data_IF_999814257910
#
_entry.id   IF_999814257910
#
_cell.length_a   1.000
_cell.length_b   1.000
_cell.length_c   1.000
_cell.angle_alpha   90.00
_cell.angle_beta   90.00
_cell.angle_gamma   90.00
#
_symmetry.space_group_name_H-M   'P 1'
#
loop_
_entity.id
_entity.type
_entity.pdbx_description
1 polymer ?
#
# COMPACT_ATOMS: atom_id res chain seq x y z
N UNK A 1 -14.85 2.82 -7.93
CA UNK A 1 -15.43 1.60 -6.83
C UNK A 1 -15.85 0.32 -6.98
N UNK A 2 -16.37 0.34 -8.31
CA UNK A 2 -17.00 -1.10 -8.45
C UNK A 2 -15.74 -2.09 -8.46
N UNK A 3 -14.51 -1.20 -9.31
CA UNK A 3 -13.80 -2.37 -9.28
C UNK A 3 -12.84 -2.50 -8.23
N UNK A 4 -12.81 -1.33 -7.21
CA UNK A 4 -11.97 -1.77 -5.65
C UNK A 4 -12.86 -3.03 -5.23
N UNK A 5 -14.19 -2.43 -5.37
CA UNK A 5 -15.09 -3.48 -4.40
C UNK A 5 -15.25 -4.89 -4.75
N UNK A 6 -14.81 -5.12 -5.84
CA UNK A 6 -14.53 -6.50 -6.41
C UNK A 6 -13.38 -7.27 -6.39
N UNK A 7 -12.19 -6.48 -5.95
CA UNK A 7 -10.95 -7.01 -5.55
C UNK A 7 -10.32 -6.73 -7.05
N UNK A 8 -10.62 -5.87 -7.48
CA UNK A 8 -9.69 -5.43 -9.00
C UNK A 8 -8.76 -4.15 -8.40
N UNK A 9 -7.62 -4.58 -9.24
CA UNK A 9 -6.88 -3.33 -8.79
C UNK A 9 -6.97 -1.92 -10.06
N UNK A 10 -6.89 -0.76 -9.67
CA UNK A 10 -7.21 0.34 -10.62
C UNK A 10 -5.43 0.97 -10.54
N UNK A 11 -5.45 1.59 -11.94
CA UNK A 11 -4.26 2.80 -11.88
C UNK A 11 -5.27 4.24 -11.02
N UNK A 12 -4.39 4.53 -10.05
CA UNK A 12 -4.66 5.98 -9.67
C UNK A 12 -3.19 7.08 -10.46
N UNK A 13 -3.64 7.89 -10.87
CA UNK A 13 -2.67 9.04 -11.19
C UNK A 13 -2.50 10.31 -10.39
N UNK A 14 -1.28 10.73 -9.64
CA UNK A 14 -1.38 12.42 -9.11
C UNK A 14 -1.18 12.96 -9.80
N UNK A 15 -0.82 14.75 -9.73
CA UNK A 15 -0.81 15.70 -10.54
C UNK A 15 0.41 16.00 -10.99
N UNK A 16 0.62 16.40 -12.10
CA UNK A 16 1.85 16.92 -12.81
C UNK A 16 2.93 17.31 -12.42
N UNK A 17 2.37 18.40 -10.76
CA UNK A 17 3.08 19.16 -10.08
C UNK A 17 3.54 18.71 -8.67
N UNK A 18 2.96 17.45 -8.63
CA UNK A 18 3.31 16.62 -7.38
C UNK A 18 4.26 15.59 -7.76
N UNK A 19 4.00 14.46 -8.26
CA UNK A 19 4.92 13.12 -7.87
C UNK A 19 5.13 13.11 -9.60
N UNK A 20 4.00 13.53 -10.31
CA UNK A 20 3.47 13.29 -11.50
C UNK A 20 3.58 11.54 -12.09
N UNK A 21 3.18 10.57 -11.08
CA UNK A 21 3.26 9.40 -11.01
C UNK A 21 1.46 8.36 -10.92
N UNK A 22 1.88 6.89 -11.22
CA UNK A 22 0.48 6.61 -11.05
C UNK A 22 1.29 5.14 -10.56
N UNK A 23 0.25 4.96 -9.68
CA UNK A 23 -0.05 3.42 -8.98
C UNK A 23 -1.19 2.82 -9.07
N UNK A 24 -0.80 1.56 -9.16
CA UNK A 24 -1.48 0.29 -9.25
C UNK A 24 -1.93 0.14 -7.51
N UNK A 25 -3.15 0.11 -7.67
CA UNK A 25 -4.24 0.16 -5.87
C UNK A 25 -5.39 -0.80 -5.79
N UNK A 26 -5.32 -1.41 -5.05
CA UNK A 26 -6.16 -2.33 -4.77
C UNK A 26 -6.72 -2.19 -3.28
N UNK A 27 -8.05 -2.91 -2.72
CA UNK A 27 -8.18 -2.61 -1.42
C UNK A 27 -7.44 -4.01 -0.71
N UNK A 28 -7.11 -3.60 0.44
CA UNK A 28 -6.22 -4.83 1.11
C UNK A 28 -6.73 -6.21 1.63
N UNK A 29 -8.01 -5.63 1.79
CA UNK A 29 -8.41 -6.95 2.21
C UNK A 29 -8.60 -7.93 0.99
N UNK A 30 -8.20 -7.45 -0.04
CA UNK A 30 -7.84 -8.35 -1.14
C UNK A 30 -6.28 -8.58 -1.82
N UNK A 31 -5.39 -8.06 -0.78
CA UNK A 31 -4.28 -8.88 -1.04
C UNK A 31 -3.74 -10.19 -1.25
N UNK A 32 -4.09 -10.58 -1.96
CA UNK A 32 -3.64 -12.04 -2.22
C UNK A 32 -2.46 -12.63 -2.80
N UNK A 33 -1.70 -13.44 -2.36
CA UNK A 33 -0.42 -14.01 -3.34
C UNK A 33 -0.48 -13.59 -4.63
N UNK A 34 -1.60 -14.01 -5.27
CA UNK A 34 -1.34 -13.36 -7.03
C UNK A 34 -1.28 -11.74 -6.97
N UNK A 35 -2.28 -11.27 -6.49
CA UNK A 35 -2.35 -9.95 -6.48
C UNK A 35 -0.79 -9.05 -5.83
N UNK A 36 -0.69 -9.04 -5.17
CA UNK A 36 0.72 -9.25 -4.54
C UNK A 36 1.89 -9.40 -5.60
N UNK A 37 2.34 -11.03 -6.19
CA UNK A 37 2.92 -11.10 -7.26
C UNK A 37 2.16 -10.29 -8.42
N UNK A 38 1.21 -10.16 -9.00
CA UNK A 38 0.85 -8.85 -9.94
C UNK A 38 1.51 -8.00 -9.80
N UNK A 39 1.62 -7.00 -8.58
CA UNK A 39 1.99 -5.76 -8.21
C UNK A 39 3.51 -5.56 -9.00
N UNK A 40 3.91 -6.80 -7.78
CA UNK A 40 5.32 -6.93 -8.12
C UNK A 40 6.22 -7.07 -9.44
N UNK A 41 5.19 -8.10 -10.12
CA UNK A 41 6.06 -7.95 -11.57
C UNK A 41 5.46 -7.00 -12.68
N UNK A 42 4.40 -6.57 -12.58
CA UNK A 42 4.06 -5.42 -13.63
C UNK A 42 4.11 -3.82 -13.00
N UNK A 43 3.91 -3.87 -11.81
CA UNK A 43 4.15 -2.50 -11.31
C UNK A 43 6.16 -2.42 -11.33
N UNK A 44 6.27 -3.28 -10.42
CA UNK A 44 7.90 -3.19 -10.32
C UNK A 44 8.55 -1.95 -9.43
N UNK A 45 7.47 -1.32 -8.91
CA UNK A 45 7.58 -0.55 -7.50
C UNK A 45 7.55 -0.87 -6.23
N UNK A 46 7.50 0.12 -5.36
CA UNK A 46 7.83 -0.16 -3.59
C UNK A 46 6.50 -0.89 -3.02
N UNK A 47 6.57 -1.92 -3.13
CA UNK A 47 4.49 -2.79 -2.47
C UNK A 47 4.41 -2.06 -0.54
N UNK A 48 3.31 -1.00 -0.54
CA UNK A 48 3.12 -0.34 0.31
C UNK A 48 2.20 -0.68 0.89
N UNK A 49 1.49 -0.29 2.38
CA UNK A 49 0.37 -0.34 2.65
C UNK A 49 -0.09 0.50 3.57
N UNK A 50 -1.64 1.32 2.60
CA UNK A 50 -1.73 2.64 3.09
C UNK A 50 -3.03 1.87 4.60
N UNK A 51 -2.73 2.80 5.25
CA UNK A 51 -3.53 2.55 6.35
C UNK A 51 -3.99 3.95 7.20
N UNK A 52 -5.07 3.92 7.87
CA UNK A 52 -5.35 4.81 8.77
C UNK A 52 -4.75 4.85 9.92
N UNK A 53 -4.17 6.03 10.48
CA UNK A 53 -3.49 5.85 11.65
C UNK A 53 -3.84 5.35 12.75
N UNK A 54 -4.71 5.51 13.19
CA UNK A 54 -5.85 4.60 14.44
C UNK A 54 -5.32 3.60 14.52
N UNK A 55 -5.22 2.55 13.01
CA UNK A 55 -5.03 0.89 12.53
C UNK A 55 -3.24 0.96 13.07
N UNK A 56 -2.72 2.00 12.61
CA UNK A 56 -1.07 1.69 13.05
C UNK A 56 -0.77 2.20 14.42
N UNK A 57 -1.40 3.03 15.08
CA UNK A 57 -1.19 3.08 16.32
C UNK A 57 -1.48 1.75 17.62
N UNK A 58 -2.49 1.27 17.15
CA UNK A 58 -3.01 -0.26 17.85
C UNK A 58 -1.62 -1.09 17.84
N UNK A 59 -1.39 -1.20 16.65
CA UNK A 59 -0.45 -2.04 16.05
C UNK A 59 1.23 -1.74 16.71
N UNK A 60 1.44 -0.70 17.42
CA UNK A 60 2.29 -0.23 17.96
C UNK A 60 3.56 0.05 16.62
N UNK A 61 3.01 0.91 15.49
CA UNK A 61 4.06 0.90 14.51
C UNK A 61 4.74 2.31 14.53
N UNK A 62 5.16 2.71 14.90
CA UNK A 62 5.86 4.38 14.73
C UNK A 62 6.48 4.87 13.40
N UNK A 63 6.45 6.36 13.35
CA UNK A 63 7.28 6.52 11.77
C UNK A 63 8.52 5.71 11.76
N UNK A 64 8.69 6.01 10.55
CA UNK A 64 10.33 5.05 10.45
C UNK A 64 11.24 6.03 11.11
N UNK A 65 11.46 7.45 11.11
CA UNK A 65 12.23 8.51 10.92
C UNK A 65 11.42 9.23 12.17
N UNK A 66 12.28 9.94 13.16
CA UNK A 66 12.15 11.22 14.11
C UNK A 66 11.70 12.01 13.24
N UNK A 67 12.32 12.57 12.21
CA UNK A 67 12.40 13.92 11.75
C UNK A 67 12.15 13.37 9.65
N UNK A 68 11.14 13.41 9.20
CA UNK A 68 10.38 13.39 7.69
C UNK A 68 11.22 14.87 6.98
N UNK A 69 11.80 14.78 6.35
CA UNK A 69 12.79 15.32 4.97
C UNK A 69 12.35 14.87 3.71
N UNK A 70 11.63 14.31 3.57
CA UNK A 70 10.68 14.09 2.28
C UNK A 70 10.17 15.10 1.71
N UNK A 71 10.30 15.27 0.51
CA UNK A 71 9.47 16.64 0.13
C UNK A 71 7.47 16.60 -0.24
N UNK A 72 7.06 15.50 -0.01
CA UNK A 72 6.37 14.89 -0.13
C UNK A 72 5.73 14.54 1.32
N UNK A 73 6.29 14.52 2.50
CA UNK A 73 6.24 14.13 3.78
C UNK A 73 5.18 12.99 3.64
N UNK A 74 5.31 12.03 3.04
CA UNK A 74 5.17 10.52 2.73
C UNK A 74 5.54 9.88 3.68
N UNK A 75 4.33 9.35 5.10
CA UNK A 75 4.30 9.10 6.38
C UNK A 75 4.30 7.36 6.61
N UNK A 76 5.59 6.91 6.26
CA UNK A 76 6.34 5.43 6.38
C UNK A 76 6.65 5.16 7.56
N UNK A 77 5.92 3.95 8.02
CA UNK A 77 6.37 3.85 9.57
C UNK A 77 7.66 2.50 9.12
N UNK A 78 7.72 1.85 10.58
CA UNK A 78 8.63 0.95 10.26
C UNK A 78 7.84 -0.50 9.66
N UNK A 79 8.65 -0.60 8.61
CA UNK A 79 8.27 -1.98 7.88
C UNK A 79 8.62 -3.52 8.69
N UNK A 80 6.78 -3.84 8.00
CA UNK A 80 7.09 -5.11 9.06
C UNK A 80 6.74 -6.59 8.61
N UNK A 81 6.68 -7.37 8.87
CA UNK A 81 6.41 -8.81 8.55
C UNK A 81 5.90 -9.83 9.69
N UNK A 82 4.65 -10.57 9.55
CA UNK A 82 4.12 -11.26 10.38
C UNK A 82 4.90 -12.15 10.78
N UNK A 83 4.40 -13.07 11.95
CA UNK A 83 5.31 -13.87 12.94
C UNK A 83 5.13 -15.14 11.91
N UNK A 84 6.39 -16.18 12.55
CA UNK A 84 6.38 -17.63 12.05
C UNK A 84 5.06 -18.30 12.03
N UNK A 85 4.54 -17.95 13.21
CA UNK A 85 2.73 -18.29 13.87
C UNK A 85 1.94 -18.49 12.65
N UNK A 86 1.81 -16.85 12.22
CA UNK A 86 0.54 -17.04 10.61
C UNK A 86 1.63 -17.85 9.33
N UNK A 87 2.44 -18.66 9.51
CA UNK A 87 2.99 -19.48 8.45
C UNK A 87 4.02 -18.47 7.56
N UNK A 88 4.46 -17.14 8.12
CA UNK A 88 5.46 -16.61 7.34
C UNK A 88 6.93 -16.65 7.23
N UNK A 89 7.52 -17.28 6.33
CA UNK A 89 8.98 -17.63 6.48
C UNK A 89 9.98 -16.12 6.45
N UNK A 90 10.31 -16.04 5.41
CA UNK A 90 11.50 -14.87 5.18
C UNK A 90 10.75 -13.76 5.19
N UNK A 91 9.33 -13.51 4.69
CA UNK A 91 8.56 -12.16 4.50
C UNK A 91 8.67 -11.73 3.48
N UNK A 92 9.49 -11.95 2.05
CA UNK A 92 9.84 -11.45 0.72
C UNK A 92 9.20 -12.42 0.19
N UNK A 93 8.13 -13.39 -0.13
CA UNK A 93 7.65 -14.24 -0.87
C UNK A 93 5.87 -13.40 -1.25
N UNK A 94 5.73 -13.39 -2.43
CA UNK A 94 4.28 -12.56 -2.41
C UNK A 94 3.24 -13.12 -1.57
N UNK A 95 3.16 -14.59 -1.05
CA UNK A 95 2.36 -15.37 0.17
C UNK A 95 2.98 -14.82 1.10
N UNK A 96 4.42 -14.52 1.67
CA UNK A 96 4.55 -13.83 2.99
C UNK A 96 4.07 -12.41 2.65
N UNK A 97 4.41 -11.51 1.74
CA UNK A 97 3.61 -10.24 1.88
C UNK A 97 2.02 -9.77 2.08
N UNK A 98 1.79 -11.11 1.26
CA UNK A 98 -0.25 -11.12 1.23
C UNK A 98 -0.07 -11.65 2.73
N UNK A 99 -0.02 -12.38 3.27
CA UNK A 99 -0.18 -12.79 4.62
C UNK A 99 0.18 -11.85 5.50
N UNK A 100 1.40 -11.26 5.58
CA UNK A 100 1.69 -9.85 6.61
C UNK A 100 0.98 -9.02 6.13
N UNK A 101 0.17 -8.29 5.14
CA UNK A 101 -1.15 -7.51 4.88
C UNK A 101 -2.20 -7.98 5.67
N UNK A 102 -2.91 -9.38 5.69
CA UNK A 102 -3.91 -9.61 6.17
C UNK A 102 -3.92 -9.86 8.13
N UNK A 103 -2.00 -10.02 8.43
CA UNK A 103 -2.43 -9.94 9.69
C UNK A 103 -2.66 -8.75 10.19
N UNK A 104 -1.87 -7.89 9.13
CA UNK A 104 -2.09 -6.12 10.24
C UNK A 104 -3.38 -6.17 9.90
N UNK A 105 -4.33 -6.25 9.13
CA UNK A 105 -5.69 -5.79 8.84
C UNK A 105 -6.53 -6.29 10.24
N UNK A 106 -6.41 -7.66 9.93
CA UNK A 106 -6.73 -8.51 11.19
C UNK A 106 -7.19 -7.17 12.71
N UNK A 107 -8.12 -7.19 13.13
CA UNK A 107 -8.86 -6.18 14.79
C UNK A 107 -7.95 -6.78 15.93
N UNK A 108 -7.92 -8.24 15.58
CA UNK A 108 -7.43 -9.04 16.65
C UNK A 108 -5.84 -9.31 16.93
N UNK A 109 -5.39 -9.11 15.80
CA UNK A 109 -3.72 -8.98 15.50
C UNK A 109 -3.00 -7.93 16.55
N UNK A 110 -2.30 -8.57 17.80
CA UNK A 110 -1.36 -7.46 18.43
C UNK A 110 0.00 -6.85 18.16
N UNK A 111 0.51 -5.95 18.49
CA UNK A 111 1.59 -5.93 18.06
C UNK A 111 3.01 -6.75 18.19
N UNK A 112 3.10 -8.03 19.27
CA UNK A 112 3.70 -8.86 19.29
C UNK A 112 4.14 -9.86 18.13
N UNK A 113 2.63 -9.74 17.28
CA UNK A 113 2.35 -10.45 16.19
C UNK A 113 2.73 -10.42 15.07
N UNK A 114 3.78 -8.72 15.03
CA UNK A 114 4.62 -8.26 13.85
C UNK A 114 5.78 -8.16 14.21
N UNK A 115 6.96 -8.92 13.51
CA UNK A 115 8.32 -8.40 13.16
C UNK A 115 8.53 -7.26 12.57
N UNK A 116 10.04 -6.57 13.07
CA UNK A 116 9.98 -5.12 12.68
C UNK A 116 11.71 -5.29 12.89
N UNK A 117 12.42 -5.21 11.89
CA UNK A 117 11.77 -4.21 10.20
C UNK A 117 11.08 -5.85 9.35
N UNK A 118 10.40 -5.75 8.53
CA UNK A 118 9.57 -6.50 7.74
C UNK A 118 10.09 -5.97 6.04
N UNK A 119 8.94 -6.79 5.34
CA UNK A 119 9.06 -6.83 3.65
C UNK A 119 7.47 -6.16 3.19
N UNK A 120 7.26 -5.34 4.12
CA UNK A 120 6.04 -4.91 3.88
C UNK A 120 5.92 -3.72 4.74
N UNK A 121 5.71 -2.24 3.71
CA UNK A 121 5.94 -1.09 4.17
C UNK A 121 4.52 -0.81 4.38
N UNK A 122 4.14 -0.16 6.11
CA UNK A 122 2.96 0.61 5.83
C UNK A 122 3.17 1.90 5.84
N UNK A 123 2.31 2.89 5.18
CA UNK A 123 1.93 4.43 4.96
C UNK A 123 0.92 4.63 6.06
N UNK A 124 1.19 5.78 6.62
CA UNK A 124 0.06 6.02 7.56
C UNK A 124 -0.65 7.41 6.97
N UNK A 125 -2.07 7.43 6.16
CA UNK A 125 -2.56 8.02 5.64
C UNK A 125 -2.94 9.24 6.37
N UNK A 126 -2.98 10.69 6.03
CA UNK A 126 -3.36 11.60 6.91
C UNK A 126 -5.50 11.77 7.12
N UNK A 127 -5.54 12.07 8.43
CA UNK A 127 -6.94 11.91 8.55
C UNK A 127 -6.85 13.45 7.89
N UNK A 128 -8.10 13.17 7.26
CA UNK A 128 -9.28 13.72 6.36
C UNK A 128 -9.18 13.32 4.85
N UNK A 129 -8.11 12.34 4.43
CA UNK A 129 -7.99 11.51 3.18
C UNK A 129 -7.34 13.03 2.01
N UNK A 130 -7.61 12.18 0.73
CA UNK A 130 -7.17 13.53 -0.15
C UNK A 130 -7.52 14.58 -0.29
N UNK A 131 -8.52 14.93 0.38
CA UNK A 131 -9.25 16.73 0.70
C UNK A 131 -7.93 17.47 1.57
N UNK A 132 -7.30 16.73 2.42
CA UNK A 132 -6.29 17.32 3.74
C UNK A 132 -4.65 17.00 2.66
N UNK A 133 -4.16 15.85 1.76
CA UNK A 133 -3.37 15.56 1.37
C UNK A 133 -3.56 14.59 0.01
N UNK A 134 -3.39 15.13 -1.46
CA UNK A 134 -3.60 14.56 -2.60
C UNK A 134 -2.23 13.68 -3.05
N UNK A 135 -2.16 12.26 -2.16
CA UNK A 135 -1.45 11.41 -2.56
C UNK A 135 -2.15 9.98 -2.51
N UNK A 136 -1.42 9.09 -3.36
CA UNK A 136 -1.64 8.40 -3.32
C UNK A 136 -2.36 6.85 -2.13
N UNK A 137 -1.13 7.11 -1.32
CA UNK A 137 -1.46 6.98 0.60
C UNK A 137 -3.10 6.90 0.63
N UNK A 138 -3.27 8.06 0.76
CA UNK A 138 -5.19 9.01 1.38
C UNK A 138 -5.94 8.26 -0.08
N UNK A 139 -5.41 8.60 -1.27
CA UNK A 139 -6.53 7.66 -2.35
C UNK A 139 -6.70 6.37 -1.98
N UNK A 140 -5.61 5.26 -1.65
CA UNK A 140 -6.10 3.95 -1.22
C UNK A 140 -7.16 3.65 0.19
N UNK A 141 -6.78 4.57 0.98
CA UNK A 141 -7.72 4.42 2.09
C UNK A 141 -9.21 4.99 1.74
N UNK A 142 -9.39 6.26 1.12
CA UNK A 142 -10.48 6.92 0.18
C UNK A 142 -11.46 6.14 -0.05
N UNK A 143 -10.52 5.19 -1.31
CA UNK A 143 -11.32 4.37 -2.28
C UNK A 143 -11.93 3.09 -1.51
N UNK A 144 -10.93 2.28 -0.91
CA UNK A 144 -11.35 0.82 -0.23
C UNK A 144 -12.53 2.05 0.63
N UNK A 145 -12.86 2.84 1.54
CA UNK A 145 -13.73 2.94 2.21
C UNK A 145 -15.03 3.34 1.76
N UNK A 146 -15.07 4.39 0.63
CA UNK A 146 -15.55 4.53 -0.14
C UNK A 146 -16.51 3.55 -1.01
N UNK A 147 -15.75 2.48 -1.18
CA UNK A 147 -16.08 1.04 -1.85
C UNK A 147 -17.34 0.14 -0.66
N UNK A 148 -16.73 0.36 0.64
CA UNK A 148 -17.83 -0.14 2.00
C UNK A 148 -16.67 -1.04 2.66
N UNK A 149 -15.04 -1.07 1.88
CA UNK A 149 -14.15 -1.97 2.72
C UNK A 149 -13.81 -1.60 3.89
N UNK A 150 -12.54 -2.29 4.22
CA UNK A 150 -12.06 -2.14 5.26
C UNK A 150 -10.89 -0.65 4.62
N UNK A 151 -10.94 0.24 5.88
CA UNK A 151 -10.07 1.41 5.12
C UNK A 151 -8.31 1.31 5.17
N UNK A 152 -8.03 0.61 4.03
CA UNK A 152 -6.44 0.45 3.51
C UNK A 152 -6.92 -0.17 2.28
N UNK A 153 -5.59 0.14 1.63
CA UNK A 153 -4.76 -0.24 0.23
C UNK A 153 -3.87 -1.00 0.33
N UNK A 154 -3.15 -1.51 -0.59
CA UNK A 154 -2.24 -2.14 -1.15
C UNK A 154 -1.76 -0.82 -2.49
N UNK A 155 -0.46 -0.47 -2.49
CA UNK A 155 -0.14 0.73 -3.12
C UNK A 155 1.26 -0.06 -4.07
N UNK A 156 1.45 0.37 -5.07
CA UNK A 156 2.38 -0.19 -5.97
C UNK A 156 2.85 1.27 -6.87
N UNK A 157 3.67 1.44 -7.04
CA UNK A 157 3.96 2.59 -8.18
C UNK A 157 4.20 1.89 -9.58
N UNK A 158 4.09 2.53 -10.98
CA UNK A 158 4.66 2.07 -12.02
C UNK A 158 5.34 2.69 -12.39
N UNK A 159 6.30 2.03 -12.44
CA UNK A 159 7.54 1.64 -13.49
C UNK A 159 7.73 1.18 -14.75
N UNK A 160 8.44 1.94 -16.15
CA UNK A 160 8.62 0.73 -17.52
C UNK A 160 9.71 0.27 -17.22
N UNK A 161 9.22 -0.81 -18.03
CA UNK A 161 10.19 -2.00 -18.57
C UNK A 161 11.66 -1.47 -18.44
N UNK A 162 11.90 0.01 -18.35
CA UNK A 162 13.79 0.55 -18.71
C UNK A 162 13.66 0.93 -17.07
N UNK A 163 12.58 0.89 -16.04
CA UNK A 163 12.61 1.03 -14.71
C UNK A 163 12.37 2.69 -14.72
N UNK A 164 12.65 3.31 -15.31
CA UNK A 164 11.82 4.77 -15.33
C UNK A 164 10.48 4.78 -14.96
N UNK A 165 10.32 5.96 -14.60
CA UNK A 165 8.64 5.97 -13.66
C UNK A 165 7.71 5.98 -15.15
N UNK A 166 6.68 5.31 -14.70
CA UNK A 166 5.65 5.73 -15.96
C UNK A 166 4.54 7.17 -15.97
N UNK A 167 4.39 7.50 -16.92
CA UNK A 167 3.49 9.00 -16.98
C UNK A 167 2.55 8.52 -17.31
N UNK A 168 1.43 9.76 -17.67
CA UNK A 168 0.09 9.28 -17.90
C UNK A 168 -0.02 8.69 -19.39
N UNK A 169 0.79 9.39 -20.38
CA UNK A 169 0.46 8.50 -21.83
C UNK A 169 0.70 7.11 -21.25
N UNK A 170 1.69 6.93 -20.44
CA UNK A 170 2.18 4.97 -20.57
C UNK A 170 1.27 4.46 -19.67
N UNK A 171 0.51 4.75 -18.65
CA UNK A 171 -0.22 4.75 -17.60
C UNK A 171 -1.60 4.15 -18.41
N UNK A 172 -1.97 5.01 -19.07
CA UNK A 172 -3.47 5.32 -19.66
C UNK A 172 -2.98 3.96 -20.74
N UNK A 173 -2.09 3.60 -21.38
CA UNK A 173 -1.57 2.05 -22.18
C UNK A 173 -1.59 1.02 -21.19
N UNK A 174 -0.82 1.21 -20.12
CA UNK A 174 -1.13 0.39 -18.83
C UNK A 174 -2.08 -0.32 -18.61
N UNK A 175 -3.19 0.71 -18.34
CA UNK A 175 -4.54 0.66 -17.38
C UNK A 175 -5.61 -0.33 -18.74
N UNK A 176 -5.09 -0.32 -20.24
CA UNK A 176 -6.21 -0.72 -20.93
C UNK A 176 -5.93 -2.18 -21.41
N UNK A 177 -4.79 -2.33 -20.63
CA UNK A 177 -4.28 -4.05 -20.80
C UNK A 177 -4.88 -4.88 -20.01
#
# INVERSE_FOLDING_TARGET
LAAIRNGTCVVVVDDEQRENEGDLICAAQFATPEAINFMATEARGLICLAMEGERLDELDLPLMVDRNTDANETAFTVSIDAGLEHGVSTGISAEDRARTIQVALNPATRPAELRRPGHIFPLRARKGGVLKRAGHTEAAVDLSQLAGLTPAGVICEIQNTDGSMARLPELRRYADQ
#
